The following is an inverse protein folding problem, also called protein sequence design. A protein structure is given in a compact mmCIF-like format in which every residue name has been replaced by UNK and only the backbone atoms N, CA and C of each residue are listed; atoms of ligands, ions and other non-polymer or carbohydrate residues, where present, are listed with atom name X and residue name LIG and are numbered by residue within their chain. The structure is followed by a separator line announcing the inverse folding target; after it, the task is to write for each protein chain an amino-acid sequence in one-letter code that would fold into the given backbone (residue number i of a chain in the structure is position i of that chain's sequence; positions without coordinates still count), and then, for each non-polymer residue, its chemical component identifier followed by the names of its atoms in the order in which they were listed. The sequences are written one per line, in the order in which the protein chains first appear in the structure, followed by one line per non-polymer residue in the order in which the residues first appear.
data_IF_889742501491
#
_entry.id   IF_889742501491
#
_cell.length_a   1.000
_cell.length_b   1.000
_cell.length_c   1.000
_cell.angle_alpha   90.00
_cell.angle_beta   90.00
_cell.angle_gamma   90.00
#
_symmetry.space_group_name_H-M   'P 1'
#
loop_
_entity.id
_entity.type
_entity.pdbx_description
1 polymer ?
#
# COMPACT_ATOMS: atom_id res chain seq x y z
N UNK A 1 -0.48 -22.27 -10.73
CA UNK A 1 -0.12 -22.01 -9.54
C UNK A 1 1.15 -21.18 -9.65
N UNK A 2 1.51 -19.76 -9.51
CA UNK A 2 3.16 -18.76 -9.71
C UNK A 2 3.49 -18.76 -8.39
N UNK A 3 4.13 -19.73 -8.29
CA UNK A 3 5.37 -19.08 -6.63
C UNK A 3 5.81 -17.52 -6.85
N UNK A 4 5.40 -16.83 -6.75
CA UNK A 4 5.59 -15.39 -6.31
C UNK A 4 7.02 -15.52 -5.82
N UNK A 5 8.12 -15.12 -6.90
CA UNK A 5 9.22 -15.25 -6.29
C UNK A 5 10.02 -13.93 -5.25
N UNK A 6 9.57 -14.04 -4.31
CA UNK A 6 10.29 -13.07 -2.92
C UNK A 6 11.50 -12.67 -3.56
N UNK A 7 11.67 -11.28 -4.20
CA UNK A 7 13.00 -11.09 -4.54
C UNK A 7 13.27 -10.66 -2.60
N UNK A 8 14.35 -10.47 -2.95
CA UNK A 8 15.59 -10.05 -1.30
C UNK A 8 15.43 -8.86 -0.71
N UNK A 9 14.75 -7.83 -1.95
CA UNK A 9 14.29 -6.33 -0.90
C UNK A 9 12.36 -6.50 -0.29
N UNK A 10 12.09 -7.74 -1.08
CA UNK A 10 10.55 -7.69 -0.37
C UNK A 10 10.62 -8.20 0.64
N UNK A 11 11.50 -9.52 0.96
CA UNK A 11 11.85 -10.06 1.85
C UNK A 11 12.29 -9.36 3.13
N UNK A 12 12.80 -8.41 3.22
CA UNK A 12 13.07 -7.50 3.66
C UNK A 12 12.68 -6.45 4.01
N UNK A 13 11.53 -6.12 3.16
CA UNK A 13 10.47 -4.83 4.01
C UNK A 13 9.78 -5.46 4.32
N UNK A 14 9.21 -7.03 4.63
CA UNK A 14 8.20 -7.60 5.05
C UNK A 14 8.45 -8.07 6.42
N UNK A 15 10.14 -7.87 6.50
CA UNK A 15 10.47 -8.85 8.04
C UNK A 15 11.21 -7.61 8.65
N UNK A 16 11.18 -6.64 8.28
CA UNK A 16 12.13 -5.22 8.67
C UNK A 16 12.58 -5.79 10.07
N UNK A 17 11.66 -6.03 11.46
CA UNK A 17 11.63 -6.52 12.58
C UNK A 17 12.80 -7.50 12.88
N UNK A 18 12.34 -8.49 11.85
CA UNK A 18 12.48 -9.61 12.38
C UNK A 18 14.51 -9.90 11.72
N UNK A 19 14.78 -8.81 11.04
CA UNK A 19 16.07 -9.16 10.67
C UNK A 19 16.89 -7.75 11.89
N UNK A 20 16.06 -7.11 11.87
CA UNK A 20 16.72 -6.04 12.96
C UNK A 20 17.29 -7.02 14.07
N UNK A 21 16.19 -7.42 14.54
CA UNK A 21 16.59 -8.28 15.97
C UNK A 21 17.61 -9.86 15.63
N UNK A 22 17.78 -10.08 14.10
CA UNK A 22 18.52 -10.91 14.25
C UNK A 22 19.98 -10.35 13.79
N UNK A 23 19.87 -9.44 13.69
CA UNK A 23 21.32 -8.36 12.98
C UNK A 23 21.89 -8.06 14.57
N UNK A 24 21.05 -7.57 15.43
CA UNK A 24 21.61 -7.61 17.00
C UNK A 24 21.81 -8.81 17.71
N UNK A 25 21.01 -10.16 17.71
CA UNK A 25 21.89 -11.35 18.32
C UNK A 25 22.85 -12.08 17.88
N UNK A 26 22.99 -11.16 16.25
CA UNK A 26 24.80 -11.66 15.66
C UNK A 26 26.21 -10.96 16.31
N UNK A 27 25.43 -9.78 16.60
CA UNK A 27 26.18 -8.29 17.37
C UNK A 27 26.46 -8.91 18.16
N UNK A 28 25.60 -9.19 19.45
CA UNK A 28 25.79 -9.84 20.68
C UNK A 28 26.83 -11.13 20.87
N UNK A 29 26.26 -12.33 19.85
CA UNK A 29 26.94 -13.36 19.70
C UNK A 29 28.32 -12.83 19.23
N UNK A 30 28.99 -11.83 18.57
CA UNK A 30 30.19 -11.70 18.14
C UNK A 30 30.70 -12.22 16.52
N UNK A 31 29.58 -12.53 16.44
CA UNK A 31 29.63 -13.01 14.88
C UNK A 31 29.47 -11.75 13.63
N UNK A 32 28.96 -10.70 14.21
CA UNK A 32 29.01 -9.73 13.59
C UNK A 32 29.81 -8.86 13.84
N UNK A 33 30.47 -7.52 13.94
CA UNK A 33 30.83 -6.28 14.56
C UNK A 33 29.98 -5.15 14.29
N UNK A 34 30.11 -4.10 15.35
CA UNK A 34 29.30 -3.03 15.34
C UNK A 34 29.33 -2.35 14.10
N UNK A 35 30.49 -2.42 13.44
CA UNK A 35 30.94 -1.82 11.93
C UNK A 35 30.31 -2.12 11.15
N UNK A 36 30.54 -3.53 11.23
CA UNK A 36 29.83 -4.60 10.06
C UNK A 36 28.17 -4.33 9.91
N UNK A 37 27.79 -4.20 10.94
CA UNK A 37 25.90 -3.82 11.70
C UNK A 37 25.98 -2.16 10.38
N UNK A 38 26.63 -1.06 10.69
CA UNK A 38 26.51 -0.01 10.32
C UNK A 38 26.59 -0.21 9.32
N UNK A 39 27.70 -0.92 8.37
CA UNK A 39 28.02 -1.04 7.00
C UNK A 39 26.68 -1.84 6.46
N UNK A 40 26.34 -3.09 6.87
CA UNK A 40 25.11 -3.81 6.46
C UNK A 40 23.88 -2.41 6.20
N UNK A 41 22.94 -1.89 7.60
CA UNK A 41 22.56 -0.90 7.81
C UNK A 41 22.54 -0.41 6.48
N UNK A 42 23.36 0.52 6.38
CA UNK A 42 24.14 1.49 5.23
C UNK A 42 23.86 1.29 3.79
N UNK A 43 24.13 -0.23 3.51
CA UNK A 43 24.36 -0.68 1.99
C UNK A 43 22.35 -0.82 1.91
N UNK A 44 22.01 -1.45 2.66
CA UNK A 44 20.46 -1.34 2.68
C UNK A 44 20.28 -0.83 2.51
N UNK A 45 20.09 0.59 3.16
CA UNK A 45 18.79 1.86 3.01
C UNK A 45 19.43 2.14 1.76
N UNK A 46 20.07 2.47 1.10
CA UNK A 46 20.85 2.58 0.18
C UNK A 46 19.98 2.11 -1.41
N UNK A 47 20.38 0.65 -1.13
CA UNK A 47 19.42 -0.38 -2.16
C UNK A 47 18.06 0.09 -2.14
N UNK A 48 17.51 0.91 -0.91
CA UNK A 48 15.71 1.13 -0.36
C UNK A 48 15.81 2.46 -1.49
N UNK A 49 16.80 3.11 -1.47
CA UNK A 49 16.83 4.16 -2.30
C UNK A 49 16.01 4.65 -3.20
N UNK A 50 15.86 3.60 -4.08
CA UNK A 50 15.18 3.57 -5.47
C UNK A 50 14.04 3.18 -5.23
N UNK A 51 12.37 3.71 -5.11
CA UNK A 51 10.89 3.58 -5.28
C UNK A 51 10.96 2.13 -5.99
N UNK A 52 10.66 1.20 -6.05
CA UNK A 52 10.67 -0.18 -6.74
C UNK A 52 9.07 0.38 -7.18
N UNK A 53 9.26 -0.21 -8.94
CA UNK A 53 8.03 0.25 -9.20
C UNK A 53 6.79 -0.22 -9.04
N UNK A 54 6.62 -1.28 -8.05
CA UNK A 54 5.52 -1.53 -7.17
C UNK A 54 5.67 -1.59 -5.96
N UNK A 55 6.84 -1.02 -5.30
CA UNK A 55 5.97 -0.01 -3.86
C UNK A 55 5.13 0.63 -4.22
N UNK A 56 4.80 0.93 -2.39
CA UNK A 56 3.68 2.13 -2.47
C UNK A 56 4.43 2.81 -1.55
N UNK A 57 4.26 4.01 -1.69
CA UNK A 57 4.40 5.26 -0.68
C UNK A 57 3.94 5.56 -0.25
N UNK A 58 4.42 4.99 1.35
CA UNK A 58 3.83 5.04 2.78
C UNK A 58 4.52 5.84 3.61
N UNK A 59 5.08 6.79 3.26
CA UNK A 59 5.52 8.12 4.37
C UNK A 59 4.84 9.03 4.84
N UNK A 60 3.06 8.76 4.74
CA UNK A 60 2.46 9.54 5.19
C UNK A 60 1.20 8.99 4.36
N UNK A 61 0.17 9.42 5.52
CA UNK A 61 -1.43 8.80 5.14
C UNK A 61 -1.66 9.65 3.41
N UNK A 62 -1.42 10.86 3.26
CA UNK A 62 -1.40 11.48 2.04
C UNK A 62 -0.73 11.39 0.85
N UNK A 63 0.48 11.47 0.91
CA UNK A 63 1.57 10.20 -0.06
C UNK A 63 0.87 9.08 -0.50
N UNK A 64 0.70 8.41 0.66
CA UNK A 64 -0.44 6.98 0.30
C UNK A 64 -1.44 7.18 -0.71
N UNK A 65 -1.85 7.94 -0.19
CA UNK A 65 -3.82 8.05 -0.93
C UNK A 65 -3.20 8.32 -2.34
N UNK A 66 -2.53 9.38 -2.79
CA UNK A 66 -2.12 9.89 -4.20
C UNK A 66 -1.38 9.06 -4.52
N UNK A 67 -0.40 7.79 -4.25
CA UNK A 67 0.27 7.11 -4.88
C UNK A 67 -0.39 5.99 -5.12
N UNK A 68 -1.46 6.09 -4.26
CA UNK A 68 -2.89 4.26 -4.67
C UNK A 68 -3.50 4.58 -5.55
N UNK A 69 -3.87 6.29 -6.12
CA UNK A 69 -4.52 6.27 -7.04
C UNK A 69 -3.91 6.45 -8.36
N UNK A 70 -2.22 7.36 -8.19
CA UNK A 70 -1.69 7.41 -9.68
C UNK A 70 -1.21 5.90 -10.12
N UNK A 71 -0.90 5.61 -9.47
CA UNK A 71 -0.84 3.75 -9.76
C UNK A 71 -1.81 2.43 -9.92
N UNK A 72 -3.13 2.91 -9.40
CA UNK A 72 -4.32 2.33 -9.91
C UNK A 72 -4.96 2.86 -10.98
N UNK A 73 -4.59 4.34 -11.78
CA UNK A 73 -4.53 4.84 -12.62
C UNK A 73 -3.91 4.06 -13.63
N UNK A 74 -2.83 4.46 -13.33
CA UNK A 74 -2.21 3.42 -14.48
C UNK A 74 -2.26 2.04 -14.80
N UNK A 75 -2.62 1.37 -13.96
CA UNK A 75 -2.65 -0.11 -13.97
C UNK A 75 -4.43 -0.44 -14.44
N UNK A 76 -5.17 0.44 -14.09
CA UNK A 76 -6.33 0.40 -14.86
C UNK A 76 -7.19 -0.60 -13.64
N UNK A 77 -6.53 -0.26 -12.05
CA UNK A 77 -7.81 -0.37 -11.28
C UNK A 77 -8.60 0.00 -10.59
N UNK A 78 -8.77 1.53 -10.83
CA UNK A 78 -9.92 2.50 -10.54
C UNK A 78 -11.05 2.42 -11.85
N UNK A 79 -12.11 1.76 -11.34
CA UNK A 79 -13.45 2.27 -12.20
C UNK A 79 -13.89 3.52 -12.24
N UNK A 80 -14.71 3.87 -12.72
CA UNK A 80 -15.55 4.93 -12.76
C UNK A 80 -16.57 5.51 -11.56
N UNK A 81 -16.24 6.50 -11.11
CA UNK A 81 -17.54 6.72 -9.70
C UNK A 81 -19.04 6.71 -10.92
N UNK A 82 -19.63 5.83 -9.46
CA UNK A 82 -21.01 5.91 -10.13
C UNK A 82 -22.16 7.00 -10.51
N UNK A 83 -22.95 7.18 -11.55
CA UNK A 83 -22.94 7.84 -11.93
C UNK A 83 -24.15 8.55 -10.62
N UNK A 84 -24.25 9.98 -10.45
CA UNK A 84 -26.00 10.37 -9.41
C UNK A 84 -27.41 9.65 -10.66
N UNK A 85 -28.49 9.43 -9.77
CA UNK A 85 -29.57 8.95 -10.41
C UNK A 85 -30.49 9.73 -9.85
N UNK A 86 -32.01 9.69 -10.57
CA UNK A 86 -32.93 10.25 -9.74
C UNK A 86 -33.72 9.15 -8.86
N UNK A 87 -34.06 9.17 -8.09
CA UNK A 87 -34.91 8.12 -7.10
C UNK A 87 -36.25 8.22 -8.13
N UNK A 88 -36.94 7.06 -8.28
CA UNK A 88 -38.14 6.28 -8.83
C UNK A 88 -39.15 6.52 -8.19
N UNK A 89 -38.99 6.23 -7.18
CA UNK A 89 -40.22 6.59 -5.91
C UNK A 89 -40.43 8.24 -5.61
N UNK A 90 -39.57 8.54 -5.96
CA UNK A 90 -40.11 10.75 -4.96
C UNK A 90 -39.74 11.74 -5.90
N UNK A 91 -38.74 11.22 -7.45
CA UNK A 91 -37.81 12.29 -7.97
C UNK A 91 -37.01 12.64 -7.45
N UNK A 92 -36.69 12.87 -6.49
CA UNK A 92 -35.36 13.31 -5.41
C UNK A 92 -34.07 12.85 -6.02
N UNK A 93 -32.90 13.94 -6.49
CA UNK A 93 -31.76 13.46 -6.93
C UNK A 93 -31.06 12.59 -5.92
N UNK A 94 -30.32 11.19 -6.40
CA UNK A 94 -29.15 10.49 -5.53
C UNK A 94 -27.86 10.78 -5.51
N UNK A 95 -27.41 10.19 -4.72
CA UNK A 95 -25.71 10.71 -4.60
C UNK A 95 -24.79 9.21 -5.52
N UNK A 96 -24.30 9.82 -5.55
CA UNK A 96 -23.41 8.39 -6.40
C UNK A 96 -23.59 7.39 -5.92
N UNK A 97 -23.71 6.00 -5.50
CA UNK A 97 -22.96 5.14 -5.25
C UNK A 97 -24.46 4.66 -3.66
N UNK A 98 -25.18 5.61 -3.31
CA UNK A 98 -26.57 5.56 -2.98
C UNK A 98 -26.78 4.09 -3.37
N UNK A 99 -27.87 3.42 -2.41
CA UNK A 99 -28.46 2.23 -2.70
C UNK A 99 -29.56 1.99 -2.49
N UNK A 100 -30.00 2.89 -1.33
CA UNK A 100 -31.57 3.90 -0.96
C UNK A 100 -31.31 5.29 -1.21
N UNK A 101 -32.36 5.49 -1.48
CA UNK A 101 -33.24 6.87 -1.46
C UNK A 101 -33.27 7.48 0.11
N UNK A 102 -32.03 8.35 0.41
CA UNK A 102 -32.26 9.26 2.08
C UNK A 102 -33.82 10.10 1.80
N UNK A 103 -34.64 9.79 1.28
CA UNK A 103 -35.52 10.86 1.26
C UNK A 103 -36.64 9.99 1.52
N UNK A 104 -36.71 9.14 0.75
CA UNK A 104 -38.12 8.29 0.88
C UNK A 104 -37.98 6.73 0.80
N UNK A 105 -36.59 6.08 0.82
CA UNK A 105 -36.44 4.91 1.14
C UNK A 105 -36.30 3.59 0.48
N UNK A 106 -36.81 4.41 -0.77
CA UNK A 106 -37.01 3.61 -2.40
C UNK A 106 -35.38 2.92 -2.39
N UNK A 107 -35.36 1.83 -2.50
CA UNK A 107 -34.22 0.67 -3.25
C UNK A 107 -33.84 1.78 -4.66
N UNK A 108 -32.81 2.21 -5.05
CA UNK A 108 -32.05 2.90 -6.48
C UNK A 108 -31.62 1.76 -7.16
N UNK A 109 -32.04 1.50 -8.45
CA UNK A 109 -31.81 0.30 -9.19
C UNK A 109 -31.23 1.02 -10.06
#
# INVERSE_FOLDING_TARGET
MAESNLTIPHALFMNRNLIAMLIDVLVEEGALSDAGRQRILSETMSAFGAPHENELDISSADALVEDIFRKGRSKGYLGEAPAARTCPGCGVEAEPGQKFCKSCGTKLT
#
